data_IF_079909408102
#
_entry.id   IF_079909408102
#
_cell.length_a   1.000
_cell.length_b   1.000
_cell.length_c   1.000
_cell.angle_alpha   90.00
_cell.angle_beta   90.00
_cell.angle_gamma   90.00
#
_symmetry.space_group_name_H-M   'P 1'
#
loop_
_entity.id
_entity.type
_entity.pdbx_description
1 polymer ?
#
# COMPACT_ATOMS: atom_id res chain seq x y z
N UNK A 1 -4.09 40.22 55.58
CA UNK A 1 -5.74 39.38 56.05
C UNK A 1 -5.40 38.16 56.55
N UNK A 2 -4.05 37.70 55.43
CA UNK A 2 -3.89 36.18 55.82
C UNK A 2 -3.03 35.51 56.98
N UNK A 3 -2.54 36.29 57.56
CA UNK A 3 -1.47 36.40 59.13
C UNK A 3 -2.35 35.69 60.29
N UNK A 4 -3.58 36.08 60.09
CA UNK A 4 -4.75 36.20 60.86
C UNK A 4 -5.57 34.58 61.02
N UNK A 5 -5.22 34.16 59.90
CA UNK A 5 -5.54 32.53 59.97
C UNK A 5 -4.90 31.39 59.89
N UNK A 6 -3.76 31.72 60.29
CA UNK A 6 -2.47 31.05 60.52
C UNK A 6 -2.98 30.59 62.19
N UNK A 7 -3.23 32.14 62.91
CA UNK A 7 -2.97 31.23 64.71
C UNK A 7 -4.34 31.05 65.09
N UNK A 8 -5.33 31.07 64.10
CA UNK A 8 -6.05 30.40 64.33
C UNK A 8 -6.69 28.33 64.46
N UNK A 9 -5.48 28.42 63.71
CA UNK A 9 -4.83 27.02 63.40
C UNK A 9 -3.91 26.25 63.74
N UNK A 10 -2.86 27.01 64.81
CA UNK A 10 -1.65 25.98 65.50
C UNK A 10 -0.82 26.35 64.09
N UNK A 11 -1.06 27.68 63.21
CA UNK A 11 0.34 27.76 62.67
C UNK A 11 0.31 26.97 61.32
N UNK A 12 -0.56 26.14 60.64
CA UNK A 12 -1.03 25.50 59.81
C UNK A 12 -2.22 26.11 58.79
N UNK A 13 -2.48 26.02 57.28
CA UNK A 13 -3.31 26.81 56.64
C UNK A 13 -3.68 25.96 56.43
N UNK A 14 -5.61 26.48 56.35
CA UNK A 14 -6.55 25.89 56.35
C UNK A 14 -6.89 25.01 54.65
N UNK A 15 -6.18 26.26 53.93
CA UNK A 15 -5.91 26.11 52.30
C UNK A 15 -4.89 24.96 52.03
N UNK A 16 -4.71 23.96 51.31
CA UNK A 16 -3.97 23.17 50.82
C UNK A 16 -4.13 24.25 49.20
N UNK A 17 -2.79 24.62 48.62
CA UNK A 17 -2.61 24.78 47.41
C UNK A 17 -1.77 23.70 46.87
N UNK A 18 -2.44 22.93 45.41
CA UNK A 18 -1.52 21.93 44.38
C UNK A 18 -1.39 23.00 43.17
N UNK A 19 -0.30 22.69 42.66
CA UNK A 19 -0.16 22.96 41.42
C UNK A 19 0.65 21.96 40.86
N UNK A 20 0.01 22.05 39.12
CA UNK A 20 -0.07 20.89 38.56
C UNK A 20 1.20 21.41 37.04
N UNK A 21 1.60 20.48 36.58
CA UNK A 21 2.29 20.63 35.23
C UNK A 21 1.81 19.74 34.17
N UNK A 22 1.61 20.71 32.92
CA UNK A 22 1.08 19.34 31.65
C UNK A 22 2.26 19.54 31.25
N UNK A 23 2.92 18.83 30.25
CA UNK A 23 3.68 18.84 29.19
C UNK A 23 3.12 19.30 27.80
N UNK A 24 3.73 20.10 27.47
CA UNK A 24 2.99 20.92 26.07
C UNK A 24 3.62 19.97 24.67
N UNK A 25 4.75 19.37 25.43
CA UNK A 25 5.79 18.99 23.98
C UNK A 25 4.67 17.52 23.37
N UNK A 26 4.94 17.06 22.36
CA UNK A 26 4.76 16.05 21.42
C UNK A 26 5.16 15.00 21.73
N UNK A 27 4.23 14.11 22.71
CA UNK A 27 4.49 12.53 23.25
C UNK A 27 4.61 11.81 22.36
N UNK A 28 5.66 10.72 21.83
CA UNK A 28 6.02 10.32 21.06
C UNK A 28 5.58 9.01 21.50
N UNK A 29 5.41 7.94 20.46
CA UNK A 29 6.31 6.48 20.39
C UNK A 29 5.03 5.66 21.68
N UNK A 30 4.01 6.37 21.59
CA UNK A 30 2.01 5.52 22.28
C UNK A 30 2.48 4.41 21.27
N UNK A 31 2.30 3.17 21.42
CA UNK A 31 1.85 1.97 21.12
C UNK A 31 0.20 1.19 20.63
N UNK A 32 -0.19 1.46 19.76
CA UNK A 32 -1.28 0.39 19.55
C UNK A 32 -1.16 -0.55 19.08
N UNK A 33 -2.25 -1.61 19.08
CA UNK A 33 -2.27 -2.61 18.22
C UNK A 33 -3.67 -3.37 18.41
N UNK A 34 -4.02 -3.76 17.24
CA UNK A 34 -5.77 -3.77 16.99
C UNK A 34 -5.91 -5.76 17.78
N UNK A 35 -6.94 -5.66 18.85
CA UNK A 35 -7.29 -7.00 19.34
C UNK A 35 -7.42 -7.85 18.51
N UNK A 36 -8.94 -7.26 17.63
CA UNK A 36 -9.35 -7.85 16.66
C UNK A 36 -9.03 -6.96 15.06
N UNK A 37 -9.25 -8.38 13.77
CA UNK A 37 -9.56 -7.59 12.61
C UNK A 37 -10.19 -6.53 12.52
N UNK A 38 -9.34 -5.98 12.05
CA UNK A 38 -10.15 -4.81 10.96
C UNK A 38 -9.78 -5.00 9.59
N UNK A 39 -11.32 -4.80 9.21
CA UNK A 39 -12.21 -4.99 7.78
C UNK A 39 -11.64 -3.63 6.64
N UNK A 40 -10.99 -4.71 5.84
CA UNK A 40 -10.46 -3.63 4.70
C UNK A 40 -10.98 -3.97 3.19
N UNK A 41 -11.71 -3.41 2.45
CA UNK A 41 -11.96 -3.55 1.36
C UNK A 41 -10.76 -3.16 0.06
N UNK A 42 -10.28 -3.79 -0.64
CA UNK A 42 -9.30 -3.51 -1.83
C UNK A 42 -9.87 -4.25 -3.02
N UNK A 43 -9.89 -2.94 -3.78
CA UNK A 43 -10.69 -2.79 -5.16
C UNK A 43 -9.40 -3.89 -6.18
N UNK A 44 -8.12 -3.58 -5.82
CA UNK A 44 -7.48 -5.02 -6.60
C UNK A 44 -7.58 -6.30 -6.54
N UNK A 45 -7.69 -6.60 -5.04
CA UNK A 45 -8.01 -7.82 -4.78
C UNK A 45 -9.64 -8.25 -5.20
N UNK A 46 -10.88 -7.11 -5.31
CA UNK A 46 -12.47 -6.91 -5.17
C UNK A 46 -12.82 -8.04 -4.47
N UNK A 47 -12.00 -7.95 -2.73
CA UNK A 47 -12.51 -8.83 -1.72
C UNK A 47 -12.05 -7.69 -0.57
N UNK A 48 -13.15 -8.08 0.27
CA UNK A 48 -12.63 -7.91 2.21
C UNK A 48 -11.36 -8.99 2.40
N UNK A 49 -10.68 -7.25 3.17
CA UNK A 49 -10.10 -8.18 3.79
C UNK A 49 -9.43 -7.90 5.51
N UNK A 50 -9.49 -9.01 6.54
CA UNK A 50 -9.01 -9.22 7.27
C UNK A 50 -7.87 -9.02 7.93
N UNK A 51 -7.08 -7.99 8.56
CA UNK A 51 -6.16 -7.79 9.00
C UNK A 51 -6.06 -7.15 10.65
N UNK A 52 -4.54 -7.32 10.98
CA UNK A 52 -4.52 -6.74 11.97
C UNK A 52 -3.11 -5.74 12.05
N UNK A 53 -3.54 -5.01 12.46
CA UNK A 53 -2.26 -3.90 12.27
C UNK A 53 -1.38 -3.71 13.96
N UNK A 54 -0.23 -3.53 14.00
CA UNK A 54 0.36 -2.46 14.95
C UNK A 54 1.13 -1.60 14.81
N UNK A 55 1.27 -0.65 15.76
CA UNK A 55 2.47 0.85 15.30
C UNK A 55 2.27 1.76 16.41
N UNK A 56 2.90 2.81 16.08
CA UNK A 56 2.82 4.17 17.42
C UNK A 56 2.07 5.59 16.45
N UNK A 57 1.91 6.20 17.54
CA UNK A 57 1.17 7.60 17.34
C UNK A 57 1.52 8.69 18.40
N UNK A 58 1.58 9.53 18.26
CA UNK A 58 1.92 10.64 18.83
C UNK A 58 0.69 11.70 18.91
N UNK A 59 0.64 11.71 20.51
CA UNK A 59 -0.36 13.25 20.68
C UNK A 59 0.48 14.11 20.96
N UNK A 60 -0.41 15.47 21.20
CA UNK A 60 -0.03 17.17 21.68
C UNK A 60 -1.57 17.28 22.53
N UNK A 61 -0.86 17.82 23.61
CA UNK A 61 -1.78 18.79 24.75
C UNK A 61 -1.91 20.12 23.99
N UNK A 62 -3.06 20.42 23.56
CA UNK A 62 -3.40 21.83 22.66
C UNK A 62 -4.03 22.91 24.18
N UNK A 63 -4.69 22.45 24.74
CA UNK A 63 -5.60 23.26 25.76
C UNK A 63 -5.00 22.77 27.14
N UNK A 64 -4.19 22.87 27.76
CA UNK A 64 -3.65 22.11 29.23
C UNK A 64 -5.32 22.80 30.33
N UNK A 65 -5.40 23.66 29.92
CA UNK A 65 -6.99 23.57 31.35
C UNK A 65 -8.02 22.99 31.19
N UNK A 66 -8.18 22.77 29.94
CA UNK A 66 -9.55 22.04 29.05
C UNK A 66 -8.67 19.80 29.37
N UNK A 67 -8.24 20.20 28.99
CA UNK A 67 -6.98 18.02 29.19
C UNK A 67 -6.68 18.32 30.64
N UNK A 68 -6.76 19.30 31.75
CA UNK A 68 -6.97 18.71 33.12
C UNK A 68 -8.35 18.68 33.68
N UNK A 69 -9.22 19.40 33.07
CA UNK A 69 -10.40 19.50 33.75
C UNK A 69 -11.25 18.39 33.38
N UNK A 70 -11.15 17.20 31.88
CA UNK A 70 -11.55 16.32 31.43
C UNK A 70 -10.93 15.02 31.58
N UNK A 71 -9.50 14.93 31.62
CA UNK A 71 -8.80 14.03 31.10
C UNK A 71 -8.21 13.57 32.51
N UNK A 72 -8.06 14.60 32.86
CA UNK A 72 -7.03 14.02 34.65
C UNK A 72 -8.41 13.40 35.90
N UNK A 73 -7.63 12.30 36.28
CA UNK A 73 -8.14 11.56 37.35
C UNK A 73 -8.35 12.97 38.61
N UNK A 74 -9.60 12.88 39.32
CA UNK A 74 -9.48 14.45 40.23
C UNK A 74 -8.67 14.01 41.73
N UNK A 75 -8.14 13.11 41.63
CA UNK A 75 -7.38 12.70 42.83
C UNK A 75 -6.17 12.23 42.98
N UNK A 76 -5.42 12.23 41.14
CA UNK A 76 -4.28 12.17 40.68
C UNK A 76 -3.34 12.87 41.23
N UNK A 77 -2.18 12.64 41.49
CA UNK A 77 -0.73 13.37 41.98
C UNK A 77 0.24 13.63 40.46
N UNK A 78 -0.01 12.53 40.15
CA UNK A 78 0.62 12.34 38.64
C UNK A 78 -0.08 11.81 37.37
N UNK A 79 -0.57 11.63 36.53
CA UNK A 79 -0.83 11.19 35.79
C UNK A 79 0.43 10.71 34.34
N UNK A 80 0.65 9.43 33.74
CA UNK A 80 1.06 8.81 32.80
C UNK A 80 0.70 8.60 31.89
N UNK A 81 1.11 8.61 30.04
CA UNK A 81 0.55 8.50 29.02
C UNK A 81 0.31 6.90 28.79
N UNK A 82 0.67 6.48 29.61
CA UNK A 82 -0.07 4.75 29.70
C UNK A 82 -1.53 4.59 30.46
N UNK A 83 -1.99 5.56 31.40
CA UNK A 83 -2.75 5.51 32.47
C UNK A 83 -3.46 5.88 31.29
N UNK A 84 -3.49 7.17 30.73
CA UNK A 84 -4.38 7.74 29.33
C UNK A 84 -4.92 7.14 28.49
N UNK A 85 -3.79 6.21 27.75
CA UNK A 85 -3.79 5.15 26.50
C UNK A 85 -4.74 4.71 26.32
N UNK A 86 -4.95 3.74 27.73
CA UNK A 86 -5.82 2.93 27.98
C UNK A 86 -7.41 3.16 27.63
N UNK A 87 -7.54 4.21 28.24
CA UNK A 87 -8.69 4.62 28.15
C UNK A 87 -9.18 4.99 27.15
N UNK A 88 -7.87 5.82 26.11
CA UNK A 88 -8.38 6.22 24.88
C UNK A 88 -8.12 4.75 23.51
N UNK A 89 -7.64 3.97 23.76
CA UNK A 89 -7.26 3.04 22.74
C UNK A 89 -8.52 2.67 22.18
N UNK A 90 -9.92 2.68 22.36
CA UNK A 90 -10.74 2.06 22.12
C UNK A 90 -11.24 3.40 21.03
N UNK A 91 -11.55 4.22 21.56
CA UNK A 91 -11.69 5.63 20.49
C UNK A 91 -10.69 6.01 19.22
N UNK A 92 -9.30 5.71 19.89
CA UNK A 92 -8.26 5.64 18.81
C UNK A 92 -8.26 4.38 17.33
N UNK A 93 -9.17 3.28 18.23
CA UNK A 93 -9.12 1.99 17.34
C UNK A 93 -9.79 2.08 16.52
N UNK A 94 -11.51 2.92 16.37
CA UNK A 94 -12.27 3.35 16.41
C UNK A 94 -12.24 3.74 14.83
N UNK A 95 -11.49 4.98 15.74
CA UNK A 95 -11.02 5.91 14.35
C UNK A 95 -10.02 5.32 13.54
N UNK A 96 -9.59 4.43 13.51
CA UNK A 96 -8.60 3.92 12.90
C UNK A 96 -9.46 3.12 11.85
N UNK A 97 -10.40 2.28 12.18
CA UNK A 97 -11.08 1.53 11.38
C UNK A 97 -12.16 2.44 10.42
N UNK A 98 -12.43 3.36 10.79
CA UNK A 98 -13.32 4.71 10.19
C UNK A 98 -12.12 5.19 8.97
N UNK A 99 -11.04 5.69 9.13
CA UNK A 99 -10.10 5.59 8.45
C UNK A 99 -9.47 4.71 7.02
N UNK A 100 -9.00 3.75 7.84
CA UNK A 100 -9.39 2.20 6.89
C UNK A 100 -9.94 2.33 5.49
N UNK A 101 -11.44 2.25 6.06
CA UNK A 101 -12.55 2.20 5.11
C UNK A 101 -12.49 3.62 4.26
N UNK A 102 -12.13 4.63 5.25
CA UNK A 102 -12.15 6.00 4.17
C UNK A 102 -10.99 5.66 3.15
N UNK A 103 -9.89 5.39 2.97
CA UNK A 103 -8.93 5.41 2.54
C UNK A 103 -9.05 3.92 1.53
N UNK A 104 -9.39 3.04 1.45
CA UNK A 104 -10.58 1.94 1.01
C UNK A 104 -11.20 2.74 0.22
N UNK A 105 -12.01 3.42 0.29
CA UNK A 105 -13.58 4.18 -0.65
C UNK A 105 -12.65 5.10 -1.59
N UNK A 106 -10.77 5.32 -1.18
CA UNK A 106 -10.37 6.22 -2.12
C UNK A 106 -9.09 5.44 -2.94
N UNK A 107 -10.23 4.42 -2.83
CA UNK A 107 -9.42 3.16 -3.99
C UNK A 107 -7.81 2.82 -3.34
N UNK A 108 -7.24 3.58 -2.55
CA UNK A 108 -5.84 3.33 -2.16
C UNK A 108 -5.88 1.74 -1.68
N UNK A 109 -4.43 1.16 -2.42
CA UNK A 109 -4.44 -0.48 -2.31
C UNK A 109 -4.13 -0.67 -0.85
N UNK A 110 -4.34 -1.78 0.17
CA UNK A 110 -3.70 -2.58 1.32
C UNK A 110 -2.45 -2.37 1.78
N UNK A 111 -1.46 -2.52 0.41
CA UNK A 111 -0.29 -2.51 0.35
C UNK A 111 0.38 -0.96 0.49
N UNK A 112 -0.64 -0.54 0.10
CA UNK A 112 0.24 1.32 0.34
C UNK A 112 0.14 1.86 1.22
N UNK A 113 -1.21 1.07 2.12
CA UNK A 113 -1.86 2.00 3.46
C UNK A 113 0.02 2.28 4.55
N UNK A 114 0.60 1.32 4.40
CA UNK A 114 1.90 1.77 5.64
C UNK A 114 2.72 2.66 5.27
N UNK A 115 2.73 2.75 3.93
CA UNK A 115 3.90 4.08 3.19
C UNK A 115 2.84 5.45 3.03
N UNK A 116 1.99 5.52 3.25
CA UNK A 116 0.68 6.38 3.47
C UNK A 116 0.62 7.79 4.56
N UNK A 117 1.34 7.32 5.63
CA UNK A 117 1.44 7.85 7.15
C UNK A 117 0.69 8.70 7.14
N UNK A 118 1.51 9.96 5.88
CA UNK A 118 0.91 11.38 6.48
C UNK A 118 -1.00 11.56 6.31
N UNK A 119 -1.43 10.91 5.59
CA UNK A 119 -2.68 10.84 5.12
C UNK A 119 -3.60 9.65 6.15
N UNK A 120 -2.68 8.80 6.63
CA UNK A 120 -3.36 8.46 7.68
C UNK A 120 -3.91 9.31 9.09
N UNK A 121 -2.77 10.00 9.47
CA UNK A 121 -2.25 10.88 10.40
C UNK A 121 -3.77 12.14 10.04
N UNK A 122 -3.84 12.53 8.98
CA UNK A 122 -4.72 13.25 8.80
C UNK A 122 -6.52 13.27 8.64
N UNK A 123 -6.82 11.98 7.88
CA UNK A 123 -7.56 11.14 8.29
C UNK A 123 -8.53 11.07 9.61
N UNK A 124 -6.73 10.49 10.14
CA UNK A 124 -7.30 10.15 12.00
C UNK A 124 -7.82 11.21 12.75
N UNK A 125 -6.86 12.70 12.26
CA UNK A 125 -6.73 14.05 13.35
C UNK A 125 -8.45 14.72 12.68
N UNK A 126 -8.72 14.08 11.69
CA UNK A 126 -10.62 14.76 10.81
C UNK A 126 -11.35 14.38 12.04
N UNK A 127 -10.95 12.74 12.57
CA UNK A 127 -11.99 11.86 13.08
C UNK A 127 -11.84 12.17 14.36
N UNK A 128 -11.05 12.60 14.76
CA UNK A 128 -10.66 12.52 16.26
C UNK A 128 -10.37 13.91 16.64
N UNK A 129 -10.73 14.76 16.13
CA UNK A 129 -10.55 16.61 16.47
C UNK A 129 -11.46 16.75 17.18
N UNK A 130 -12.84 16.59 16.69
CA UNK A 130 -14.08 16.72 17.95
C UNK A 130 -13.80 16.62 19.20
N UNK A 131 -13.60 15.28 19.35
CA UNK A 131 -13.94 14.48 20.52
C UNK A 131 -12.32 14.83 21.64
N UNK A 132 -11.10 14.67 21.14
CA UNK A 132 -10.45 14.79 21.30
C UNK A 132 -9.78 16.10 21.37
N UNK A 133 -9.70 17.32 20.54
CA UNK A 133 -9.15 18.73 20.45
C UNK A 133 -10.35 19.63 21.22
N UNK A 134 -11.82 19.31 20.56
CA UNK A 134 -12.63 20.16 20.92
C UNK A 134 -12.98 20.15 22.63
N UNK A 135 -12.82 18.45 23.00
CA UNK A 135 -13.80 18.28 24.62
C UNK A 135 -12.72 17.83 25.29
N UNK A 136 -11.22 17.65 25.12
CA UNK A 136 -10.17 16.82 25.93
C UNK A 136 -8.82 18.09 25.80
N UNK A 137 -8.71 18.75 25.34
CA UNK A 137 -7.54 19.55 24.63
C UNK A 137 -6.49 18.71 24.15
N UNK A 138 -6.53 18.11 23.67
CA UNK A 138 -5.44 16.93 23.08
C UNK A 138 -5.78 16.69 21.46
N UNK A 139 -4.40 16.64 20.78
CA UNK A 139 -4.86 16.22 19.28
C UNK A 139 -3.74 14.94 19.19
N UNK A 140 -3.82 14.45 17.98
CA UNK A 140 -3.38 13.39 17.36
C UNK A 140 -2.36 13.95 16.34
N UNK A 141 -1.06 14.05 16.76
CA UNK A 141 0.15 14.70 15.38
C UNK A 141 0.00 13.55 14.33
N UNK A 142 1.02 12.26 14.57
CA UNK A 142 1.38 11.69 13.69
C UNK A 142 0.82 9.47 14.41
N UNK A 143 0.56 9.60 13.26
CA UNK A 143 0.62 7.66 12.81
C UNK A 143 0.65 7.11 12.28
N UNK A 144 2.07 5.82 12.65
CA UNK A 144 2.13 5.40 11.65
C UNK A 144 2.50 3.69 12.01
N UNK A 145 2.05 3.23 11.26
CA UNK A 145 1.93 1.71 10.74
C UNK A 145 3.17 0.87 10.68
N UNK A 146 3.60 0.00 11.85
CA UNK A 146 5.03 -0.47 11.59
C UNK A 146 4.42 -1.82 11.40
N UNK A 147 3.40 -2.79 10.96
CA UNK A 147 3.33 -3.63 10.18
C UNK A 147 1.68 -3.97 10.04
N UNK A 148 1.59 -4.73 9.00
CA UNK A 148 0.14 -5.24 8.94
C UNK A 148 0.16 -6.60 8.54
N UNK A 149 -0.49 -7.57 9.04
CA UNK A 149 -0.75 -8.85 9.19
C UNK A 149 -2.17 -9.45 8.38
N UNK A 150 -2.35 -10.35 8.13
CA UNK A 150 -3.31 -10.88 7.70
C UNK A 150 -4.13 -12.03 8.51
N UNK A 151 -5.72 -12.15 8.44
CA UNK A 151 -5.89 -13.66 8.54
C UNK A 151 -5.12 -14.49 7.29
N UNK A 152 -5.50 -16.15 8.15
CA UNK A 152 -5.65 -17.09 6.48
C UNK A 152 -6.21 -17.02 5.54
N UNK A 153 -7.86 -16.84 5.71
CA UNK A 153 -8.35 -16.61 4.80
C UNK A 153 -7.85 -15.41 3.66
N UNK A 154 -7.61 -14.16 4.38
CA UNK A 154 -7.25 -12.85 3.41
C UNK A 154 -5.60 -13.75 2.90
N UNK A 155 -5.06 -14.09 3.28
CA UNK A 155 -3.58 -14.73 3.19
C UNK A 155 -3.97 -15.46 1.43
N UNK A 156 -4.66 -16.74 1.64
CA UNK A 156 -5.29 -17.22 0.81
C UNK A 156 -5.82 -16.61 -0.69
N UNK A 157 -6.73 -16.02 -0.05
CA UNK A 157 -7.17 -14.95 -1.64
C UNK A 157 -6.16 -13.97 -2.02
N UNK A 158 -5.33 -13.50 -1.38
CA UNK A 158 -4.37 -12.92 -1.59
C UNK A 158 -3.27 -13.80 -2.65
N UNK A 159 -2.94 -14.57 -2.28
CA UNK A 159 -1.93 -15.78 -2.91
C UNK A 159 -2.66 -16.38 -4.01
N UNK A 160 -3.65 -17.07 -3.87
CA UNK A 160 -4.48 -17.16 -5.22
C UNK A 160 -4.51 -16.06 -6.09
N UNK A 161 -5.07 -14.86 -5.74
CA UNK A 161 -4.91 -13.92 -7.01
C UNK A 161 -3.14 -13.39 -7.25
N UNK A 162 -2.35 -13.95 -6.67
CA UNK A 162 -1.43 -13.62 -7.25
C UNK A 162 -0.76 -14.64 -7.86
N UNK A 163 -1.09 -15.89 -7.48
CA UNK A 163 -1.11 -16.93 -8.33
C UNK A 163 -1.78 -16.95 -9.91
N UNK A 164 -3.11 -16.67 -9.84
CA UNK A 164 -4.18 -16.32 -11.11
C UNK A 164 -3.19 -15.22 -11.73
N UNK A 165 -2.51 -14.23 -11.61
CA UNK A 165 -1.91 -12.75 -12.06
C UNK A 165 -0.81 -13.56 -13.00
N UNK A 166 0.04 -14.26 -12.13
CA UNK A 166 1.25 -15.17 -12.58
C UNK A 166 0.99 -16.26 -13.59
N UNK A 167 0.03 -16.97 -13.31
CA UNK A 167 -0.70 -17.96 -14.71
C UNK A 167 -0.99 -17.20 -15.67
N UNK A 168 -1.32 -15.95 -15.60
CA UNK A 168 -2.10 -15.06 -16.46
C UNK A 168 -0.97 -14.97 -18.25
N UNK A 169 0.42 -15.45 -17.64
CA UNK A 169 1.13 -15.24 -18.57
C UNK A 169 1.50 -16.66 -18.81
N UNK A 170 1.72 -16.71 -20.54
CA UNK A 170 1.28 -18.02 -20.64
C UNK A 170 2.93 -18.91 -20.66
N UNK A 171 3.68 -17.87 -20.39
CA UNK A 171 4.90 -18.69 -20.54
C UNK A 171 5.47 -19.61 -19.18
N UNK A 172 4.87 -18.62 -18.06
CA UNK A 172 4.85 -18.93 -16.70
C UNK A 172 4.20 -20.58 -16.51
N UNK A 173 2.52 -20.11 -17.55
CA UNK A 173 1.55 -20.78 -16.88
C UNK A 173 2.52 -22.14 -17.37
N UNK A 174 2.76 -22.31 -18.24
CA UNK A 174 3.45 -23.82 -19.42
C UNK A 174 4.55 -24.18 -18.49
N UNK A 175 5.77 -22.91 -17.72
CA UNK A 175 6.64 -23.77 -16.92
C UNK A 175 5.99 -24.27 -15.32
N UNK A 176 5.16 -23.29 -14.56
CA UNK A 176 4.10 -23.93 -13.26
C UNK A 176 3.58 -25.20 -14.03
N UNK A 177 3.09 -25.60 -14.97
CA UNK A 177 2.06 -26.93 -15.42
C UNK A 177 3.37 -28.05 -15.72
N UNK A 178 4.66 -28.19 -16.23
CA UNK A 178 5.30 -28.82 -16.47
C UNK A 178 6.08 -29.09 -14.68
N UNK A 179 6.06 -28.20 -14.40
CA UNK A 179 6.93 -28.11 -13.03
C UNK A 179 6.05 -28.96 -11.56
N UNK A 180 4.72 -28.88 -11.94
CA UNK A 180 3.99 -29.57 -11.58
C UNK A 180 3.64 -30.94 -11.20
N UNK A 181 3.60 -31.37 -13.06
CA UNK A 181 3.91 -32.53 -13.35
C UNK A 181 5.38 -33.54 -13.02
N UNK A 182 6.44 -32.50 -13.18
CA UNK A 182 8.04 -32.91 -12.50
C UNK A 182 7.59 -33.61 -11.28
N UNK A 183 7.32 -32.58 -10.19
CA UNK A 183 7.08 -32.83 -8.76
C UNK A 183 5.90 -34.20 -8.22
N UNK A 184 4.61 -34.12 -9.07
CA UNK A 184 3.81 -35.39 -9.17
C UNK A 184 4.73 -36.83 -9.47
N UNK A 185 5.31 -36.89 -10.63
CA UNK A 185 6.10 -38.13 -10.80
C UNK A 185 7.42 -38.19 -9.66
N UNK A 186 8.18 -37.08 -9.11
CA UNK A 186 8.91 -37.68 -8.06
C UNK A 186 8.36 -38.26 -6.62
N UNK A 187 6.85 -37.37 -6.50
CA UNK A 187 6.38 -37.94 -5.55
C UNK A 187 6.06 -39.28 -5.77
N UNK A 188 5.55 -39.22 -6.60
CA UNK A 188 5.43 -40.94 -6.89
C UNK A 188 6.42 -42.24 -7.12
N UNK A 189 7.34 -41.54 -7.53
CA UNK A 189 8.32 -42.14 -7.40
C UNK A 189 9.06 -42.57 -5.91
N UNK A 190 9.07 -41.37 -5.38
CA UNK A 190 9.56 -41.58 -3.66
C UNK A 190 8.95 -42.24 -2.66
N UNK A 191 7.59 -42.93 -3.16
CA UNK A 191 7.10 -43.64 -2.54
C UNK A 191 7.11 -45.29 -2.53
N UNK A 192 7.42 -45.95 -1.36
CA UNK A 192 7.95 -47.64 -1.21
C UNK A 192 6.87 -48.13 -1.81
N UNK A 193 5.80 -48.11 -2.16
CA UNK A 193 4.56 -49.05 -2.50
C UNK A 193 4.25 -48.28 -4.05
N UNK A 194 5.32 -47.76 -4.39
CA UNK A 194 4.60 -46.76 -5.54
C UNK A 194 5.12 -47.49 -7.00
N UNK A 195 5.25 -49.02 -7.30
CA UNK A 195 5.30 -49.45 -8.65
C UNK A 195 3.68 -49.31 -9.34
N UNK A 196 2.52 -49.45 -8.20
CA UNK A 196 1.19 -49.49 -8.35
C UNK A 196 0.94 -48.06 -8.71
N UNK A 197 1.10 -47.16 -8.00
CA UNK A 197 0.82 -45.86 -8.50
C UNK A 197 1.54 -45.07 -9.89
N UNK A 198 2.74 -44.91 -9.95
CA UNK A 198 3.61 -44.69 -11.17
C UNK A 198 2.91 -45.42 -12.46
N UNK A 199 2.56 -46.90 -12.03
CA UNK A 199 1.50 -47.90 -12.93
C UNK A 199 0.53 -47.34 -13.55
N UNK A 200 -0.22 -47.05 -12.69
CA UNK A 200 -1.58 -46.41 -12.73
C UNK A 200 -1.61 -44.94 -13.40
N UNK A 201 -0.37 -43.90 -12.66
CA UNK A 201 -0.25 -42.74 -13.36
C UNK A 201 -0.09 -42.55 -15.24
N UNK A 202 1.48 -43.70 -15.16
CA UNK A 202 1.44 -43.88 -16.30
C UNK A 202 0.48 -44.55 -17.47
N UNK A 203 -0.13 -45.65 -16.54
CA UNK A 203 -0.99 -45.89 -17.36
C UNK A 203 -2.63 -45.75 -17.70
N UNK A 204 -2.83 -44.34 -16.56
CA UNK A 204 -3.86 -43.56 -17.28
C UNK A 204 -3.14 -42.62 -17.87
N UNK A 205 -2.04 -41.99 -18.73
CA UNK A 205 -1.14 -41.01 -19.34
C UNK A 205 -1.09 -42.05 -21.09
N UNK A 206 -0.88 -43.30 -20.72
CA UNK A 206 -1.09 -44.26 -21.97
C UNK A 206 -2.21 -44.76 -22.18
N UNK A 207 -2.82 -44.93 -21.34
CA UNK A 207 -4.53 -45.49 -21.86
C UNK A 207 -5.51 -45.07 -21.66
N UNK A 208 -5.28 -43.15 -21.55
CA UNK A 208 -6.76 -42.49 -22.32
C UNK A 208 -5.67 -41.67 -22.91
N UNK A 209 -5.91 -42.39 -24.49
CA UNK A 209 -6.23 -41.26 -25.69
C UNK A 209 -6.76 -40.42 -25.51
N UNK A 210 -7.26 -39.47 -24.44
CA UNK A 210 -7.98 -38.89 -24.15
C UNK A 210 -7.07 -37.68 -23.28
N UNK A 211 -6.41 -38.17 -22.45
CA UNK A 211 -5.23 -37.46 -21.68
C UNK A 211 -4.32 -36.84 -21.94
N UNK A 212 -3.13 -37.22 -23.01
CA UNK A 212 -2.55 -36.47 -24.07
C UNK A 212 -3.26 -35.74 -24.72
N UNK A 213 -4.40 -35.70 -25.43
CA UNK A 213 -4.85 -34.66 -26.19
C UNK A 213 -5.32 -33.47 -24.84
N UNK A 214 -5.99 -33.48 -23.52
CA UNK A 214 -6.08 -32.43 -22.96
C UNK A 214 -4.43 -31.83 -22.65
N UNK A 215 -3.50 -32.63 -22.30
CA UNK A 215 -2.14 -31.91 -22.24
C UNK A 215 -1.78 -31.48 -23.76
N UNK A 216 -1.87 -31.70 -24.71
CA UNK A 216 -1.15 -31.46 -26.03
C UNK A 216 -2.46 -30.06 -26.17
N UNK A 217 -4.04 -29.85 -25.66
CA UNK A 217 -4.73 -29.48 -26.21
C UNK A 217 -4.96 -27.76 -25.76
N UNK A 218 -4.22 -27.73 -24.49
CA UNK A 218 -3.78 -27.06 -23.31
C UNK A 218 -2.06 -26.12 -23.76
N UNK A 219 -1.76 -26.84 -24.32
CA UNK A 219 -0.15 -26.47 -24.60
C UNK A 219 -0.52 -25.56 -25.92
N UNK A 220 -0.87 -26.52 -26.86
CA UNK A 220 -1.34 -25.71 -28.36
C UNK A 220 -1.86 -24.42 -27.94
N UNK A 221 -3.13 -24.27 -26.63
CA UNK A 221 -3.95 -23.16 -26.47
C UNK A 221 -2.97 -22.08 -25.97
N UNK A 222 -1.79 -22.58 -25.07
CA UNK A 222 -0.74 -21.77 -24.95
C UNK A 222 0.10 -20.47 -25.88
N UNK A 223 0.33 -22.06 -26.84
CA UNK A 223 1.03 -21.83 -27.87
C UNK A 223 0.49 -20.34 -28.40
N UNK A 224 -0.49 -20.55 -28.79
CA UNK A 224 -1.60 -19.57 -29.69
C UNK A 224 -1.52 -18.42 -28.93
N UNK A 225 -1.87 -18.60 -27.35
CA UNK A 225 -2.01 -17.47 -26.68
C UNK A 225 -0.65 -16.52 -26.91
N UNK A 226 0.86 -17.43 -27.14
CA UNK A 226 2.12 -16.96 -26.73
C UNK A 226 1.79 -15.97 -28.46
N UNK A 227 1.37 -17.01 -29.34
CA UNK A 227 1.51 -16.24 -30.40
C UNK A 227 0.87 -14.95 -31.17
N UNK A 228 -0.33 -14.78 -30.36
CA UNK A 228 -0.88 -13.52 -30.51
C UNK A 228 -0.81 -12.55 -29.57
N UNK A 229 -0.14 -12.86 -28.48
CA UNK A 229 0.80 -11.50 -27.32
C UNK A 229 1.53 -10.68 -28.25
N UNK A 230 2.62 -12.24 -28.86
CA UNK A 230 3.93 -11.85 -29.55
C UNK A 230 3.53 -10.53 -31.14
N UNK A 231 2.44 -10.90 -31.35
CA UNK A 231 1.87 -10.09 -32.58
C UNK A 231 1.35 -8.49 -31.95
N UNK A 232 0.78 -8.68 -30.65
CA UNK A 232 0.39 -7.53 -30.47
C UNK A 232 1.62 -6.50 -29.88
N UNK A 233 2.62 -7.28 -28.96
CA UNK A 233 3.64 -6.17 -28.94
C UNK A 233 4.66 -5.81 -30.36
N UNK A 234 4.37 -6.62 -31.71
CA UNK A 234 4.94 -6.31 -32.62
C UNK A 234 4.20 -5.04 -33.49
N UNK A 235 2.96 -5.37 -32.62
CA UNK A 235 2.24 -4.27 -33.00
C UNK A 235 1.89 -3.14 -32.50
N UNK A 236 2.35 -2.92 -31.32
CA UNK A 236 2.49 -2.33 -30.41
C UNK A 236 3.45 -1.53 -30.60
N UNK A 237 4.88 -1.81 -31.05
CA UNK A 237 6.13 -1.49 -31.43
C UNK A 237 6.43 -0.57 -32.75
N UNK A 238 5.17 -1.11 -33.15
CA UNK A 238 5.27 -0.62 -34.87
C UNK A 238 4.44 0.70 -34.75
N UNK A 239 3.64 0.94 -33.55
CA UNK A 239 3.01 2.25 -33.59
C UNK A 239 3.44 3.03 -32.71
N UNK A 240 4.74 2.75 -31.70
CA UNK A 240 5.01 3.59 -31.32
C UNK A 240 6.43 4.16 -32.11
N UNK A 241 6.45 4.10 -33.54
CA UNK A 241 7.09 4.80 -34.45
C UNK A 241 7.33 6.05 -35.32
N UNK A 242 5.86 6.50 -34.38
CA UNK A 242 5.03 7.93 -34.72
C UNK A 242 5.49 8.78 -33.59
N UNK A 243 5.55 8.68 -32.61
CA UNK A 243 6.08 9.34 -31.49
C UNK A 243 7.28 10.44 -31.83
N UNK A 244 6.84 11.62 -31.43
CA UNK A 244 7.91 12.22 -31.35
C UNK A 244 7.54 14.01 -30.79
N UNK A 245 8.73 14.36 -29.82
CA UNK A 245 8.62 15.32 -29.13
C UNK A 245 8.94 16.75 -29.78
N UNK A 246 7.73 17.70 -29.35
CA UNK A 246 7.79 18.88 -29.61
C UNK A 246 8.79 20.11 -30.00
N UNK A 247 9.61 20.43 -30.88
CA UNK A 247 10.53 21.24 -30.27
C UNK A 247 10.11 22.51 -29.77
N UNK A 248 9.18 23.05 -29.67
CA UNK A 248 8.99 24.59 -28.82
C UNK A 248 8.47 24.33 -27.75
N UNK A 249 7.93 23.21 -27.00
CA UNK A 249 7.69 22.93 -25.92
C UNK A 249 7.97 21.21 -25.02
N UNK A 250 8.51 20.84 -25.74
CA UNK A 250 8.96 19.35 -25.40
C UNK A 250 7.23 17.99 -25.21
N UNK A 251 6.31 18.68 -25.73
CA UNK A 251 5.60 17.51 -25.04
C UNK A 251 5.80 16.48 -26.13
N UNK A 252 5.13 15.34 -26.02
CA UNK A 252 5.46 14.13 -26.85
C UNK A 252 4.14 14.12 -27.32
N UNK A 253 3.85 13.38 -28.67
CA UNK A 253 2.88 13.88 -29.41
C UNK A 253 2.84 12.43 -30.66
N UNK A 254 1.94 11.77 -31.24
CA UNK A 254 1.49 10.68 -31.93
C UNK A 254 1.43 11.43 -33.52
N UNK A 255 0.54 12.55 -33.40
CA UNK A 255 0.17 13.28 -34.62
C UNK A 255 1.32 14.09 -35.60
N UNK A 256 0.49 15.07 -36.06
CA UNK A 256 1.18 15.43 -37.41
C UNK A 256 1.04 17.05 -36.62
N UNK A 257 0.43 17.47 -35.40
CA UNK A 257 0.53 18.62 -34.76
C UNK A 257 0.83 18.58 -33.20
N UNK A 258 1.37 19.37 -32.77
CA UNK A 258 1.44 19.57 -31.24
C UNK A 258 0.27 19.41 -31.04
N UNK A 259 -0.42 18.98 -30.15
CA UNK A 259 -2.00 19.06 -28.76
C UNK A 259 -2.04 19.80 -28.24
N UNK A 260 -0.77 20.75 -27.52
CA UNK A 260 -0.63 21.63 -26.56
C UNK A 260 -0.12 23.06 -27.70
N UNK A 261 0.86 23.15 -28.36
CA UNK A 261 1.51 24.49 -29.15
C UNK A 261 0.69 24.53 -30.39
N UNK A 262 0.43 23.13 -31.24
CA UNK A 262 0.14 23.29 -32.21
C UNK A 262 1.04 23.01 -33.50
N UNK A 263 2.30 23.15 -33.22
CA UNK A 263 3.46 23.01 -33.98
C UNK A 263 3.83 21.90 -34.62
N UNK A 264 3.82 22.38 -36.33
CA UNK A 264 4.07 20.82 -37.06
C UNK A 264 4.88 20.02 -37.01
N UNK A 265 4.61 18.67 -36.95
CA UNK A 265 5.65 17.56 -36.57
C UNK A 265 7.11 17.90 -37.78
N UNK A 266 8.28 18.20 -37.27
CA UNK A 266 9.32 18.16 -38.17
C UNK A 266 9.87 16.94 -39.26
N UNK A 267 9.49 17.50 -40.23
CA UNK A 267 9.50 16.40 -41.37
C UNK A 267 10.87 16.35 -41.74
N UNK A 268 12.33 16.52 -41.54
CA UNK A 268 13.49 16.41 -41.44
C UNK A 268 14.51 16.15 -39.94
N UNK A 269 15.01 15.08 -40.48
CA UNK A 269 16.17 14.55 -39.30
C UNK A 269 16.90 15.50 -39.47
N UNK A 270 17.33 16.33 -39.23
CA UNK A 270 18.67 17.47 -40.00
C UNK A 270 18.55 18.17 -38.52
N UNK A 271 19.65 17.72 -37.77
CA UNK A 271 20.07 19.02 -36.71
C UNK A 271 19.74 20.46 -37.13
N UNK A 272 18.70 20.71 -36.10
CA UNK A 272 18.61 22.53 -36.45
C UNK A 272 19.85 22.91 -36.63
N UNK A 273 20.88 23.31 -35.52
CA UNK A 273 22.14 23.67 -35.35
C UNK A 273 23.35 23.59 -36.81
N UNK A 274 23.61 22.50 -36.72
CA UNK A 274 24.58 22.01 -37.61
C UNK A 274 23.87 21.41 -38.71
N UNK A 275 22.67 20.75 -38.74
CA UNK A 275 22.43 20.03 -40.71
C UNK A 275 23.02 18.74 -40.64
N UNK A 276 23.35 18.40 -39.07
CA UNK A 276 23.58 16.85 -39.44
C UNK A 276 22.76 16.17 -40.06
N UNK A 277 22.49 15.27 -40.64
CA UNK A 277 21.77 14.12 -40.62
C UNK A 277 21.93 12.90 -40.54
N UNK A 278 21.40 12.22 -39.36
CA UNK A 278 21.96 10.60 -38.79
C UNK A 278 21.02 9.76 -39.77
N UNK A 279 22.45 8.51 -40.31
CA UNK A 279 21.57 7.69 -41.13
C UNK A 279 21.06 6.42 -39.80
N UNK A 280 19.12 7.00 -39.79
CA UNK A 280 18.59 6.25 -38.56
C UNK A 280 17.64 7.14 -37.95
N UNK A 281 17.34 6.14 -37.12
CA UNK A 281 16.58 7.17 -35.85
C UNK A 281 17.26 8.41 -35.32
N UNK A 282 16.82 9.55 -34.80
CA UNK A 282 17.32 10.72 -34.88
C UNK A 282 17.71 10.68 -33.38
N UNK A 283 18.90 10.16 -32.77
CA UNK A 283 19.34 10.39 -31.38
C UNK A 283 18.95 11.77 -30.69
N UNK A 284 18.90 11.71 -29.16
CA UNK A 284 18.48 12.52 -28.73
C UNK A 284 19.08 14.07 -28.71
N UNK A 285 20.37 13.56 -28.81
CA UNK A 285 21.11 15.26 -28.60
C UNK A 285 21.92 14.81 -29.82
N UNK A 286 22.61 15.75 -31.14
CA UNK A 286 23.40 15.74 -32.09
C UNK A 286 24.45 15.21 -31.75
N UNK A 287 25.19 14.15 -32.07
CA UNK A 287 27.06 13.49 -31.81
C UNK A 287 27.40 14.65 -32.56
N UNK A 288 27.93 15.78 -33.62
CA UNK A 288 28.37 16.34 -34.35
C UNK A 288 28.20 17.97 -33.05
N UNK A 289 27.28 18.37 -32.72
CA UNK A 289 27.26 20.09 -32.25
C UNK A 289 26.41 19.36 -30.86
N UNK A 290 26.00 18.70 -29.81
CA UNK A 290 25.55 18.76 -28.75
C UNK A 290 24.13 18.92 -28.54
N UNK A 291 23.32 19.63 -29.88
CA UNK A 291 22.20 20.15 -29.87
C UNK A 291 20.89 19.19 -29.56
N UNK A 292 20.01 19.54 -29.47
CA UNK A 292 18.56 18.26 -29.08
C UNK A 292 17.72 18.15 -30.57
N UNK A 293 17.77 17.27 -30.87
CA UNK A 293 17.18 17.08 -32.11
C UNK A 293 15.62 17.02 -31.93
#
# INVERSE_FOLDING_TARGET
MESFGRFKYGGVTSTSQKVYYVNLQEIKGIKFGTPNPLNYFDNFYNSELFLRTFGTYSIKVTDPLLFFMEVMPKNAIKVEIQDINEQYLSEFLEALQSTMNQMSADGIRISHVSSRGRELSKYMADILDEDWKRMRGMEIRSVGISSISYDDESKELINMRNKGAMLGDPTVREGYVQGSIARGLEAAGSNEGGAGATGAFLGMGIGMQGAGGFMDAASRSNQKQMEENNRRQENTSSSNANNWFCPECGNKNNGNFCVECGTKKPTSNKCSNCGYEPKGEAPNFCPECGNKF
#
